data_IF_015810358925
#
_entry.id   IF_015810358925
#
_cell.length_a   1.000
_cell.length_b   1.000
_cell.length_c   1.000
_cell.angle_alpha   90.00
_cell.angle_beta   90.00
_cell.angle_gamma   90.00
#
_symmetry.space_group_name_H-M   'P 1'
#
loop_
_entity.id
_entity.type
_entity.pdbx_description
1 polymer ?
#
# COMPACT_ATOMS: atom_id res chain seq x y z
N UNK A 1 7.84 -43.77 -2.09
CA UNK A 1 9.13 -42.79 -2.37
C UNK A 1 8.03 -41.78 -1.52
N UNK A 2 8.21 -41.26 -0.13
CA UNK A 2 7.40 -40.59 0.13
C UNK A 2 6.86 -38.86 0.11
N UNK A 3 6.36 -38.18 -1.06
CA UNK A 3 6.16 -36.91 -1.27
C UNK A 3 6.10 -35.77 0.36
N UNK A 4 7.17 -35.88 0.62
CA UNK A 4 7.29 -34.96 1.76
C UNK A 4 6.65 -33.56 0.99
N UNK A 5 5.47 -32.94 1.54
CA UNK A 5 4.66 -31.98 1.66
C UNK A 5 5.17 -31.07 2.32
N UNK A 6 6.24 -29.86 1.74
CA UNK A 6 6.54 -29.06 3.14
C UNK A 6 5.19 -28.04 3.14
N UNK A 7 4.65 -28.11 4.40
CA UNK A 7 3.46 -27.12 4.67
C UNK A 7 4.25 -25.60 4.54
N UNK A 8 2.94 -25.04 4.31
CA UNK A 8 3.21 -23.75 3.88
C UNK A 8 3.19 -22.81 5.21
N UNK A 9 3.66 -22.76 5.99
CA UNK A 9 3.79 -21.98 7.10
C UNK A 9 3.99 -20.67 7.30
N UNK A 10 3.10 -19.58 7.52
CA UNK A 10 3.33 -17.98 7.38
C UNK A 10 4.69 -17.61 8.19
N UNK A 11 5.06 -17.09 7.36
CA UNK A 11 6.74 -16.73 8.02
C UNK A 11 6.32 -15.67 9.49
N UNK A 12 6.69 -16.45 10.25
CA UNK A 12 6.52 -15.83 11.68
C UNK A 12 7.69 -14.22 12.11
N UNK A 13 7.60 -13.12 11.89
CA UNK A 13 8.72 -12.13 12.40
C UNK A 13 9.59 -12.44 12.56
N UNK A 14 10.92 -12.42 11.64
CA UNK A 14 12.26 -12.50 12.33
C UNK A 14 12.94 -11.69 13.13
N UNK A 15 13.80 -12.39 13.97
CA UNK A 15 14.57 -11.86 14.99
C UNK A 15 15.42 -10.94 14.49
N UNK A 16 16.27 -10.53 15.45
CA UNK A 16 17.17 -9.19 14.92
C UNK A 16 18.45 -9.93 14.26
N UNK A 17 19.05 -10.89 15.13
CA UNK A 17 20.04 -12.04 14.35
C UNK A 17 19.42 -12.68 13.01
N UNK A 18 18.17 -13.35 12.94
CA UNK A 18 17.48 -14.19 12.04
C UNK A 18 17.62 -13.14 11.02
N UNK A 19 17.28 -11.68 10.56
CA UNK A 19 17.11 -10.59 9.45
C UNK A 19 18.37 -10.79 9.49
N UNK A 20 19.14 -10.63 10.45
CA UNK A 20 20.87 -10.19 9.48
C UNK A 20 21.67 -11.21 8.43
N UNK A 21 21.05 -12.54 9.46
CA UNK A 21 21.57 -14.04 8.55
C UNK A 21 20.51 -13.91 7.43
N UNK A 22 19.22 -13.25 7.19
CA UNK A 22 18.73 -13.50 5.43
C UNK A 22 19.11 -12.61 4.58
N UNK A 23 18.91 -11.32 4.90
CA UNK A 23 19.60 -9.98 4.72
C UNK A 23 21.68 -10.42 3.84
N UNK A 24 21.98 -11.30 4.65
CA UNK A 24 23.69 -11.47 4.15
C UNK A 24 23.11 -12.43 2.81
N UNK A 25 22.06 -13.09 3.14
CA UNK A 25 21.97 -14.74 2.01
C UNK A 25 21.39 -13.91 0.65
N UNK A 26 20.54 -12.94 1.29
CA UNK A 26 20.10 -12.46 -0.04
C UNK A 26 20.93 -11.47 -1.18
N UNK A 27 21.43 -10.24 0.13
CA UNK A 27 22.86 -9.92 -0.31
C UNK A 27 23.55 -10.67 -1.50
N UNK A 28 23.96 -11.30 -0.71
CA UNK A 28 25.22 -12.24 -1.43
C UNK A 28 24.50 -13.22 -2.78
N UNK A 29 23.28 -13.82 -2.70
CA UNK A 29 22.46 -14.01 -4.09
C UNK A 29 22.39 -13.09 -5.05
N UNK A 30 22.72 -11.77 -4.74
CA UNK A 30 22.40 -10.70 -5.40
C UNK A 30 23.49 -9.98 -6.16
N UNK A 31 24.33 -10.06 -5.18
CA UNK A 31 25.81 -9.69 -5.59
C UNK A 31 26.27 -10.82 -6.68
N UNK A 32 26.32 -12.26 -6.09
CA UNK A 32 27.25 -13.41 -6.78
C UNK A 32 26.33 -14.34 -7.85
N UNK A 33 25.08 -14.43 -8.00
CA UNK A 33 23.99 -14.91 -8.66
C UNK A 33 23.98 -16.67 -7.85
N UNK A 34 24.46 -16.84 -7.02
CA UNK A 34 24.43 -18.25 -6.71
C UNK A 34 23.76 -18.01 -4.82
N UNK A 35 23.55 -19.14 -4.00
CA UNK A 35 23.65 -19.21 -2.76
C UNK A 35 24.50 -19.48 -2.03
N UNK A 36 25.32 -18.73 -0.79
CA UNK A 36 25.93 -19.01 0.17
C UNK A 36 26.38 -20.48 0.30
N UNK A 37 27.70 -20.99 0.50
CA UNK A 37 27.90 -22.19 1.30
C UNK A 37 27.82 -21.69 2.81
N UNK A 38 27.33 -22.87 4.02
CA UNK A 38 27.56 -22.42 5.66
C UNK A 38 29.05 -22.24 5.77
N UNK A 39 29.94 -21.94 5.28
CA UNK A 39 31.37 -21.61 5.76
C UNK A 39 31.67 -19.88 4.65
N UNK A 40 31.08 -19.62 3.73
CA UNK A 40 30.75 -18.45 3.86
C UNK A 40 29.88 -17.39 4.17
N UNK A 41 28.89 -18.43 4.74
CA UNK A 41 27.80 -17.54 5.79
C UNK A 41 28.69 -17.61 7.25
N UNK A 42 29.40 -17.98 8.33
CA UNK A 42 30.48 -18.50 8.82
C UNK A 42 31.11 -17.07 8.74
N UNK A 43 32.19 -16.80 7.56
CA UNK A 43 33.04 -15.78 7.56
C UNK A 43 31.94 -14.61 7.34
N UNK A 44 31.44 -14.13 6.61
CA UNK A 44 30.19 -13.12 6.73
C UNK A 44 29.94 -12.38 7.48
N UNK A 45 29.39 -13.53 8.48
CA UNK A 45 28.53 -12.93 9.89
C UNK A 45 29.54 -13.31 11.15
N UNK A 46 31.01 -13.68 10.86
CA UNK A 46 31.64 -14.22 12.14
C UNK A 46 31.40 -14.70 13.31
N UNK A 47 30.47 -16.41 12.54
CA UNK A 47 30.30 -17.14 13.67
C UNK A 47 31.51 -17.78 13.82
N UNK A 48 31.27 -18.63 15.04
CA UNK A 48 32.39 -19.33 15.73
C UNK A 48 32.45 -20.93 14.83
N UNK A 49 31.17 -21.06 14.67
CA UNK A 49 31.11 -22.64 13.54
C UNK A 49 29.98 -22.84 12.42
N UNK A 50 30.42 -23.41 12.24
CA UNK A 50 29.64 -24.34 10.73
C UNK A 50 28.64 -24.77 11.60
N UNK A 51 28.68 -25.27 12.60
CA UNK A 51 27.69 -26.14 13.25
C UNK A 51 26.81 -25.21 14.04
N UNK A 52 26.78 -23.85 14.20
CA UNK A 52 26.36 -22.46 14.63
C UNK A 52 25.11 -22.14 13.81
N UNK A 53 25.88 -22.02 12.51
CA UNK A 53 25.77 -21.71 11.42
C UNK A 53 24.36 -23.38 10.44
N UNK A 54 24.52 -24.21 11.05
CA UNK A 54 23.81 -24.83 10.30
C UNK A 54 22.60 -24.66 11.40
N UNK A 55 22.66 -24.82 12.63
CA UNK A 55 21.80 -24.35 13.48
C UNK A 55 20.92 -23.25 13.30
N UNK A 56 21.07 -22.00 13.00
CA UNK A 56 20.52 -20.60 12.60
C UNK A 56 19.73 -20.65 11.09
N UNK A 57 20.32 -21.78 9.94
CA UNK A 57 19.91 -22.04 8.88
C UNK A 57 18.48 -22.79 9.30
N UNK A 58 18.52 -23.66 9.84
CA UNK A 58 17.20 -24.93 10.07
C UNK A 58 16.64 -23.93 11.02
N UNK A 59 16.66 -22.75 12.14
CA UNK A 59 15.58 -22.57 12.28
C UNK A 59 15.13 -21.52 11.47
N UNK A 60 15.61 -20.68 10.79
CA UNK A 60 15.09 -20.36 9.77
C UNK A 60 14.00 -21.20 8.36
N UNK A 61 15.18 -22.20 8.13
CA UNK A 61 13.84 -23.29 7.37
C UNK A 61 12.78 -23.26 8.24
N UNK A 62 12.79 -23.78 9.07
CA UNK A 62 11.27 -24.52 10.15
C UNK A 62 10.20 -22.96 10.14
N UNK A 63 11.16 -21.85 10.50
CA UNK A 63 9.97 -20.76 10.30
C UNK A 63 9.64 -20.19 9.22
N UNK A 64 9.86 -20.63 7.88
CA UNK A 64 9.42 -20.46 6.25
C UNK A 64 9.97 -19.25 5.80
N UNK A 65 11.10 -18.55 6.41
CA UNK A 65 12.26 -17.81 5.70
C UNK A 65 13.00 -18.10 4.91
N UNK A 66 13.50 -19.79 4.88
CA UNK A 66 14.51 -20.42 3.99
C UNK A 66 13.74 -21.77 3.09
N UNK A 67 14.24 -22.11 2.42
CA UNK A 67 13.95 -23.54 1.76
C UNK A 67 15.21 -23.78 1.21
N UNK A 68 15.33 -25.16 1.74
CA UNK A 68 16.52 -25.67 1.02
C UNK A 68 15.88 -26.97 -0.21
N UNK A 69 16.33 -26.71 -1.45
CA UNK A 69 15.86 -27.44 -2.68
C UNK A 69 16.57 -29.08 -2.69
N UNK A 70 18.25 -28.81 -2.13
CA UNK A 70 18.17 -30.31 -2.52
C UNK A 70 19.76 -30.25 -0.86
N UNK A 71 19.99 -31.67 -1.00
CA UNK A 71 21.50 -32.10 -0.27
C UNK A 71 22.62 -30.95 -0.11
N UNK A 72 22.66 -29.99 -1.39
CA UNK A 72 24.07 -29.79 -1.75
C UNK A 72 24.21 -27.92 -0.67
N UNK A 73 25.32 -27.41 -0.42
CA UNK A 73 25.39 -26.57 0.25
C UNK A 73 24.96 -25.37 -0.39
N UNK A 74 24.74 -25.18 -2.09
CA UNK A 74 24.24 -24.22 -2.71
C UNK A 74 23.05 -24.13 -3.12
N UNK A 75 22.38 -24.98 -2.27
CA UNK A 75 20.57 -25.36 -2.56
C UNK A 75 19.71 -24.03 -1.44
N UNK A 76 20.33 -22.90 -0.62
CA UNK A 76 19.48 -22.43 -0.42
C UNK A 76 18.80 -21.21 -0.76
N UNK A 77 17.34 -20.84 -0.85
CA UNK A 77 16.55 -20.19 -1.56
C UNK A 77 16.16 -19.40 -0.20
N UNK A 78 15.57 -17.80 -0.12
CA UNK A 78 15.31 -17.33 0.63
C UNK A 78 13.50 -16.92 0.23
N UNK A 79 12.48 -17.67 1.02
CA UNK A 79 11.62 -17.39 1.21
C UNK A 79 10.80 -16.27 1.18
N UNK A 80 10.77 -15.02 -0.03
CA UNK A 80 10.34 -13.88 0.21
C UNK A 80 9.21 -13.66 0.44
N UNK A 81 8.67 -13.59 1.81
CA UNK A 81 7.12 -13.43 1.58
C UNK A 81 6.73 -12.38 0.99
N UNK A 82 5.68 -12.98 -0.24
CA UNK A 82 5.00 -11.84 -0.73
C UNK A 82 4.42 -10.75 0.37
N UNK A 83 5.75 -10.04 0.41
CA UNK A 83 5.63 -8.47 1.05
C UNK A 83 4.83 -8.08 -0.58
N UNK A 84 3.97 -7.82 -1.18
CA UNK A 84 3.91 -7.39 -1.98
C UNK A 84 4.76 -6.14 -2.17
N UNK A 85 5.62 -5.65 -3.16
CA UNK A 85 6.38 -4.61 -3.04
C UNK A 85 5.89 -3.38 -2.46
N UNK A 86 6.57 -2.69 -1.86
CA UNK A 86 6.29 -1.77 -1.09
C UNK A 86 4.94 -1.00 -1.81
N UNK A 87 3.80 -0.82 -1.38
CA UNK A 87 2.84 0.06 -1.82
C UNK A 87 3.33 1.13 -2.65
N UNK A 88 3.90 1.39 -4.02
CA UNK A 88 4.18 2.57 -4.64
C UNK A 88 2.64 3.14 -4.59
N UNK A 89 2.40 3.70 -3.46
CA UNK A 89 1.30 4.87 -3.80
C UNK A 89 1.63 5.29 -5.36
N UNK A 90 1.53 4.75 -6.07
CA UNK A 90 1.07 5.89 -7.20
C UNK A 90 -0.61 6.19 -6.93
N UNK A 91 -0.47 7.70 -6.76
CA UNK A 91 -1.39 8.15 -6.64
C UNK A 91 -2.35 7.58 -8.27
N UNK A 92 -4.18 6.76 -7.70
CA UNK A 92 -4.34 6.10 -8.84
C UNK A 92 -5.03 7.50 -9.17
N UNK A 93 -4.84 7.65 -10.62
CA UNK A 93 -5.81 9.06 -11.51
C UNK A 93 -7.12 7.93 -11.25
N UNK A 94 -8.15 8.96 -11.35
CA UNK A 94 -9.60 8.62 -11.29
C UNK A 94 -9.82 8.06 -12.28
N UNK A 95 -10.46 6.83 -12.59
CA UNK A 95 -10.86 6.66 -13.61
C UNK A 95 -12.45 7.54 -14.08
N UNK A 96 -12.32 7.24 -15.26
CA UNK A 96 -13.43 7.92 -16.07
C UNK A 96 -15.09 7.79 -15.28
N UNK A 97 -15.08 6.74 -15.22
CA UNK A 97 -16.52 5.98 -14.75
C UNK A 97 -16.33 6.68 -13.20
N UNK A 98 -15.31 6.59 -12.34
CA UNK A 98 -15.35 7.22 -10.94
C UNK A 98 -15.45 8.45 -10.86
N UNK A 99 -14.90 9.70 -11.93
CA UNK A 99 -15.12 10.72 -12.08
C UNK A 99 -16.77 10.83 -12.37
N UNK A 100 -17.38 9.94 -13.22
CA UNK A 100 -18.60 10.21 -13.33
C UNK A 100 -19.72 10.25 -12.10
N UNK A 101 -19.76 9.09 -11.71
CA UNK A 101 -20.51 9.19 -10.47
C UNK A 101 -20.10 9.99 -9.39
N UNK A 102 -19.13 10.55 -8.76
CA UNK A 102 -18.64 12.13 -8.23
C UNK A 102 -19.34 12.50 -8.44
N UNK A 103 -19.49 13.47 -9.89
CA UNK A 103 -20.29 14.58 -10.23
C UNK A 103 -21.70 14.34 -9.83
N UNK A 104 -22.30 13.43 -10.81
CA UNK A 104 -23.54 12.70 -10.02
C UNK A 104 -23.79 12.95 -9.11
N UNK A 105 -22.95 12.64 -7.75
CA UNK A 105 -23.17 12.38 -6.76
C UNK A 105 -23.14 13.96 -6.05
N UNK A 106 -21.72 14.73 -7.01
CA UNK A 106 -22.41 16.55 -5.98
C UNK A 106 -23.19 17.01 -7.05
N UNK A 107 -23.62 16.28 -8.21
CA UNK A 107 -24.84 16.98 -8.64
C UNK A 107 -26.10 17.01 -7.95
N UNK A 108 -26.53 15.71 -6.83
CA UNK A 108 -27.52 15.42 -6.57
C UNK A 108 -27.32 16.43 -5.23
N UNK A 109 -26.48 16.33 -4.24
CA UNK A 109 -26.04 17.77 -2.99
C UNK A 109 -26.63 19.37 -3.86
N UNK A 110 -26.36 19.67 -4.88
CA UNK A 110 -26.62 21.03 -5.73
C UNK A 110 -28.01 21.13 -5.75
N UNK A 111 -28.85 19.92 -6.17
CA UNK A 111 -30.00 19.86 -6.73
C UNK A 111 -30.79 19.88 -5.16
N UNK A 112 -30.01 18.89 -4.02
CA UNK A 112 -30.97 19.35 -2.47
C UNK A 112 -30.64 20.65 -1.88
N UNK A 113 -29.98 21.42 -2.19
CA UNK A 113 -29.24 22.57 -1.59
C UNK A 113 -30.53 24.14 -2.62
N UNK A 114 -30.53 23.69 -3.70
CA UNK A 114 -31.56 24.70 -5.10
C UNK A 114 -33.21 24.49 -4.48
N UNK A 115 -32.97 23.48 -4.34
CA UNK A 115 -34.75 23.16 -3.82
C UNK A 115 -34.99 23.48 -2.40
N UNK A 116 -34.08 23.75 -1.33
CA UNK A 116 -34.59 23.81 -0.24
C UNK A 116 -34.99 25.25 -0.10
N UNK A 117 -36.18 25.63 0.51
CA UNK A 117 -37.11 26.96 0.88
C UNK A 117 -35.54 27.94 1.38
N UNK A 118 -34.96 27.27 2.10
CA UNK A 118 -33.51 28.60 2.35
C UNK A 118 -32.49 27.84 2.33
N UNK A 119 -31.10 28.71 1.88
CA UNK A 119 -29.74 28.12 1.43
C UNK A 119 -29.07 28.36 3.52
N UNK A 120 -28.47 26.81 3.51
CA UNK A 120 -27.89 27.08 5.40
C UNK A 120 -26.46 27.20 4.55
N UNK A 121 -25.41 28.05 5.60
CA UNK A 121 -24.42 28.27 5.34
C UNK A 121 -23.69 26.87 5.33
N UNK A 122 -23.83 25.76 6.22
CA UNK A 122 -22.91 24.59 6.53
C UNK A 122 -23.27 24.29 5.06
N UNK A 123 -24.27 23.85 4.31
CA UNK A 123 -24.31 23.10 3.09
C UNK A 123 -23.49 24.10 2.10
N UNK A 124 -23.34 25.40 2.06
CA UNK A 124 -22.82 25.71 1.54
C UNK A 124 -21.14 25.65 1.23
N UNK A 125 -20.54 25.02 2.89
CA UNK A 125 -19.42 24.99 2.89
C UNK A 125 -19.36 23.59 2.64
N UNK A 126 -20.30 22.49 2.95
CA UNK A 126 -20.28 21.12 2.29
C UNK A 126 -19.66 21.10 0.78
N UNK A 127 -20.60 22.21 -0.01
CA UNK A 127 -20.40 22.15 -1.57
C UNK A 127 -19.15 22.93 -1.65
N UNK A 128 -18.50 23.60 -0.87
CA UNK A 128 -17.28 23.99 -1.23
C UNK A 128 -15.68 23.28 -1.33
N UNK A 129 -16.17 22.45 0.01
CA UNK A 129 -15.27 21.26 0.38
C UNK A 129 -15.17 19.98 -0.76
N UNK A 130 -16.94 19.73 -1.36
CA UNK A 130 -16.94 18.73 -2.85
C UNK A 130 -15.91 19.49 -3.83
N UNK A 131 -16.45 20.88 -4.24
CA UNK A 131 -15.49 20.97 -5.39
C UNK A 131 -14.40 21.40 -4.95
N UNK A 132 -13.66 21.67 -3.79
CA UNK A 132 -12.06 21.60 -3.34
C UNK A 132 -11.14 20.04 -3.56
N UNK A 133 -12.51 19.35 -3.61
CA UNK A 133 -11.95 17.81 -3.70
C UNK A 133 -11.91 17.24 -5.46
N UNK A 134 -12.98 17.70 -6.02
CA UNK A 134 -12.71 17.67 -7.43
C UNK A 134 -11.64 18.23 -7.93
N UNK A 135 -11.25 19.35 -7.68
CA UNK A 135 -10.21 19.54 -8.23
C UNK A 135 -8.77 19.23 -8.06
N UNK A 136 -8.56 18.62 -5.92
CA UNK A 136 -7.26 17.76 -6.04
C UNK A 136 -7.33 16.60 -7.03
N UNK A 137 -8.57 16.41 -7.19
CA UNK A 137 -8.49 14.50 -8.25
C UNK A 137 -8.08 14.92 -9.33
N UNK A 138 -8.21 16.38 -10.32
CA UNK A 138 -8.10 16.70 -11.18
C UNK A 138 -8.95 16.47 -12.23
N UNK A 139 -10.62 16.43 -11.38
CA UNK A 139 -11.44 17.29 -12.55
C UNK A 139 -12.03 18.57 -12.42
N UNK A 140 -10.72 19.25 -13.34
CA UNK A 140 -10.91 20.50 -12.71
C UNK A 140 -12.56 20.99 -13.76
N UNK A 141 -12.72 20.45 -14.84
CA UNK A 141 -14.06 20.51 -15.62
C UNK A 141 -15.35 20.72 -15.11
N UNK A 142 -15.12 19.71 -14.18
CA UNK A 142 -16.21 19.60 -13.16
C UNK A 142 -16.81 20.69 -12.68
N UNK A 143 -14.88 20.71 -11.76
CA UNK A 143 -15.21 21.91 -10.93
C UNK A 143 -15.74 23.09 -11.30
N UNK A 144 -15.07 23.77 -12.58
CA UNK A 144 -15.37 25.12 -12.75
C UNK A 144 -16.86 25.01 -13.36
N UNK A 145 -18.10 24.37 -13.48
CA UNK A 145 -19.40 24.26 -13.96
C UNK A 145 -19.83 24.35 -11.73
N UNK A 146 -19.34 23.58 -11.46
CA UNK A 146 -20.06 23.66 -9.99
C UNK A 146 -19.38 25.24 -8.98
N UNK A 147 -18.61 25.92 -9.61
CA UNK A 147 -18.22 26.99 -8.56
C UNK A 147 -19.00 28.03 -9.44
N UNK A 148 -19.68 27.96 -10.52
CA UNK A 148 -20.90 29.01 -10.99
C UNK A 148 -21.75 28.83 -10.28
N UNK A 149 -22.36 27.73 -10.38
CA UNK A 149 -23.62 27.27 -9.28
C UNK A 149 -23.16 27.91 -7.97
N UNK A 150 -22.35 27.81 -7.23
CA UNK A 150 -21.79 28.09 -5.75
C UNK A 150 -22.28 29.03 -5.39
N UNK A 151 -21.53 30.33 -6.67
CA UNK A 151 -21.75 31.55 -6.64
C UNK A 151 -23.06 32.41 -6.67
N UNK A 152 -23.81 32.13 -7.26
CA UNK A 152 -25.27 31.83 -7.65
C UNK A 152 -26.40 31.53 -6.47
N UNK A 153 -25.67 30.35 -5.71
CA UNK A 153 -26.62 29.94 -4.21
C UNK A 153 -26.15 30.85 -3.39
N UNK A 154 -24.76 31.10 -3.22
CA UNK A 154 -24.19 32.49 -2.45
C UNK A 154 -25.16 33.53 -2.39
N UNK A 155 -25.28 33.68 -3.41
CA UNK A 155 -25.95 34.77 -3.77
C UNK A 155 -27.80 35.01 -3.57
N UNK A 156 -28.21 33.93 -3.74
CA UNK A 156 -29.52 33.41 -3.01
C UNK A 156 -29.76 33.62 -1.26
N UNK A 157 -28.02 33.34 -1.31
CA UNK A 157 -28.33 33.05 1.00
C UNK A 157 -28.18 34.24 1.54
N UNK A 158 -27.27 35.04 0.64
CA UNK A 158 -27.31 36.67 1.04
C UNK A 158 -28.60 37.62 0.99
N UNK A 159 -28.92 37.32 0.04
CA UNK A 159 -30.66 38.17 -0.36
C UNK A 159 -31.35 38.09 0.75
N UNK A 160 -31.72 36.28 1.17
CA UNK A 160 -32.38 36.26 2.34
C UNK A 160 -31.66 36.66 3.60
N UNK A 161 -31.11 37.29 3.87
CA UNK A 161 -30.57 37.63 5.05
C UNK A 161 -30.88 39.18 5.10
N UNK A 162 -31.37 40.03 4.37
CA UNK A 162 -31.78 41.30 4.35
C UNK A 162 -33.21 41.05 4.42
N UNK A 163 -33.87 40.20 3.90
CA UNK A 163 -35.41 39.86 4.29
C UNK A 163 -36.36 39.11 4.99
N UNK A 164 -35.47 39.16 6.11
CA UNK A 164 -35.99 38.87 7.75
C UNK A 164 -36.21 39.95 8.68
#
# INVERSE_FOLDING_TARGET
MEDQKSAIHEPVRPTKKQKELLSFIEEFIAARGYSPSYREIMQGLKYTSVATVALHVNNLIKRGHLQKRDRSARSLEVVKPTIAPAIKVEPKQLKTSEEKWLVERIELFFKEAENAPAVIERELDKLYVLIGALKVLGAHGAAQAFIARLTELKKRSSANEYTA
#
